data_IF_706299100729
#
_entry.id   IF_706299100729
#
_cell.length_a   1.000
_cell.length_b   1.000
_cell.length_c   1.000
_cell.angle_alpha   90.00
_cell.angle_beta   90.00
_cell.angle_gamma   90.00
#
_symmetry.space_group_name_H-M   'P 1'
#
loop_
_entity.id
_entity.type
_entity.pdbx_description
1 polymer ?
#
# COMPACT_ATOMS: atom_id res chain seq x y z
N UNK A 1 2.92 -21.95 -30.21
CA UNK A 1 2.92 -20.87 -29.06
C UNK A 1 1.36 -19.65 -28.80
N UNK A 2 0.72 -20.54 -28.12
CA UNK A 2 -0.45 -19.69 -28.04
C UNK A 2 -0.58 -18.60 -27.30
N UNK A 3 -0.41 -17.62 -27.62
CA UNK A 3 -0.55 -15.75 -26.74
C UNK A 3 -1.76 -16.19 -26.00
N UNK A 4 -1.67 -16.76 -24.60
CA UNK A 4 -3.13 -16.46 -23.62
C UNK A 4 -3.64 -15.45 -23.86
N UNK A 5 -4.60 -14.84 -24.51
CA UNK A 5 -4.90 -13.68 -24.51
C UNK A 5 -5.38 -13.08 -22.69
N UNK A 6 -4.57 -12.61 -22.11
CA UNK A 6 -4.83 -12.12 -20.54
C UNK A 6 -6.24 -11.12 -20.66
N UNK A 7 -6.75 -11.83 -20.11
CA UNK A 7 -8.14 -10.81 -19.63
C UNK A 7 -7.91 -10.50 -18.64
N UNK A 8 -7.56 -8.65 -18.84
CA UNK A 8 -7.26 -7.90 -17.68
C UNK A 8 -8.33 -7.41 -16.59
N UNK A 9 -9.66 -7.59 -17.27
CA UNK A 9 -10.92 -7.63 -16.32
C UNK A 9 -11.07 -8.92 -15.15
N UNK A 10 -10.76 -10.03 -15.51
CA UNK A 10 -10.81 -11.06 -15.00
C UNK A 10 -9.41 -11.19 -14.11
N UNK A 11 -8.77 -10.55 -14.61
CA UNK A 11 -7.23 -10.53 -13.49
C UNK A 11 -7.23 -9.48 -12.24
N UNK A 12 -7.84 -8.39 -12.71
CA UNK A 12 -8.25 -7.34 -11.50
C UNK A 12 -9.38 -7.99 -10.39
N UNK A 13 -9.97 -8.47 -10.84
CA UNK A 13 -11.63 -9.56 -10.30
C UNK A 13 -10.44 -9.98 -9.29
N UNK A 14 -9.50 -11.14 -9.84
CA UNK A 14 -8.74 -12.02 -8.89
C UNK A 14 -8.00 -11.29 -7.78
N UNK A 15 -6.86 -10.88 -8.40
CA UNK A 15 -6.45 -9.31 -7.54
C UNK A 15 -7.09 -9.12 -6.30
N UNK A 16 -8.32 -8.57 -6.67
CA UNK A 16 -8.94 -8.29 -5.54
C UNK A 16 -9.52 -9.30 -4.40
N UNK A 17 -9.74 -10.43 -5.05
CA UNK A 17 -10.42 -11.74 -4.46
C UNK A 17 -9.14 -12.01 -3.48
N UNK A 18 -7.73 -12.29 -4.31
CA UNK A 18 -6.92 -12.65 -3.29
C UNK A 18 -6.46 -11.78 -2.44
N UNK A 19 -6.58 -10.82 -2.48
CA UNK A 19 -6.24 -9.50 -1.55
C UNK A 19 -7.64 -9.42 -0.18
N UNK A 20 -8.51 -10.05 -0.57
CA UNK A 20 -9.77 -10.23 0.74
C UNK A 20 -9.09 -10.96 1.62
N UNK A 21 -8.74 -12.78 0.34
CA UNK A 21 -8.36 -13.79 0.78
C UNK A 21 -6.72 -13.62 1.89
N UNK A 22 -5.81 -12.82 1.39
CA UNK A 22 -5.06 -12.84 2.00
C UNK A 22 -5.13 -11.73 3.58
N UNK A 23 -6.20 -11.31 3.64
CA UNK A 23 -7.25 -10.01 5.10
C UNK A 23 -7.06 -8.92 4.57
N UNK A 24 -6.45 -8.45 3.55
CA UNK A 24 -6.72 -7.42 3.42
C UNK A 24 -8.29 -6.47 3.00
N UNK A 25 -8.89 -5.20 3.46
CA UNK A 25 -10.26 -5.00 4.08
C UNK A 25 -10.50 -4.08 2.83
N UNK A 26 -9.59 -3.50 2.35
CA UNK A 26 -9.40 -2.94 0.56
C UNK A 26 -8.24 -3.16 0.01
N UNK A 27 -8.58 -3.17 -1.63
CA UNK A 27 -7.68 -3.25 -2.78
C UNK A 27 -8.09 -2.29 -3.85
N UNK A 28 -7.06 -1.50 -4.06
CA UNK A 28 -7.35 -0.88 -5.43
C UNK A 28 -6.01 -0.81 -6.17
N UNK A 29 -6.58 -1.19 -7.73
CA UNK A 29 -5.63 -0.46 -8.87
C UNK A 29 -5.90 0.95 -9.80
N UNK A 30 -4.97 1.34 -9.85
CA UNK A 30 -4.54 2.53 -10.44
C UNK A 30 -3.70 2.18 -11.57
N UNK A 31 -3.37 3.47 -12.52
CA UNK A 31 -2.50 3.41 -13.56
C UNK A 31 -1.28 4.40 -12.40
N UNK A 32 -0.70 5.14 -13.69
CA UNK A 32 0.77 5.59 -12.92
C UNK A 32 0.55 7.14 -13.40
N UNK A 33 -0.58 7.91 -13.84
CA UNK A 33 -0.69 8.87 -14.35
C UNK A 33 -1.03 10.11 -12.96
N UNK A 34 -0.11 10.29 -12.51
CA UNK A 34 -0.23 11.33 -11.24
C UNK A 34 0.02 12.53 -11.42
N UNK A 35 -0.36 13.00 -12.68
CA UNK A 35 0.56 14.55 -12.74
C UNK A 35 -0.21 15.98 -12.37
N UNK A 36 -1.87 15.53 -12.07
CA UNK A 36 -2.74 16.08 -11.13
C UNK A 36 -2.17 16.11 -9.84
N UNK A 37 -1.91 14.93 -9.23
CA UNK A 37 -1.46 15.12 -7.99
C UNK A 37 0.04 15.83 -7.60
N UNK A 38 0.90 15.17 -8.25
CA UNK A 38 2.27 16.14 -8.83
C UNK A 38 1.83 17.62 -8.54
N UNK A 39 1.34 18.13 -9.43
CA UNK A 39 0.93 19.86 -8.98
C UNK A 39 0.57 20.22 -7.87
N UNK A 40 -0.02 19.50 -6.99
CA UNK A 40 -0.50 19.49 -5.55
C UNK A 40 0.41 19.39 -4.48
N UNK A 41 1.37 18.30 -4.92
CA UNK A 41 2.24 18.62 -4.11
C UNK A 41 3.45 19.39 -3.89
N UNK A 42 3.84 19.31 -5.32
CA UNK A 42 4.73 20.78 -5.55
C UNK A 42 4.64 21.92 -5.02
N UNK A 43 3.22 22.39 -4.82
CA UNK A 43 2.38 23.80 -4.79
C UNK A 43 2.26 23.73 -2.85
N UNK A 44 2.54 21.96 -2.37
CA UNK A 44 2.13 22.35 -0.73
C UNK A 44 3.54 22.15 -0.22
N UNK A 45 4.69 21.65 -1.02
CA UNK A 45 6.34 21.82 -1.10
C UNK A 45 6.68 23.30 -0.86
N UNK A 46 6.13 24.33 -2.13
CA UNK A 46 6.30 25.52 -2.08
C UNK A 46 6.43 26.35 -1.43
N UNK A 47 4.95 26.23 -0.61
CA UNK A 47 4.00 26.80 0.72
C UNK A 47 5.18 26.27 2.10
N UNK A 48 5.87 25.45 2.03
CA UNK A 48 6.84 25.37 3.09
C UNK A 48 5.93 24.09 4.15
N UNK A 49 4.60 23.72 3.69
CA UNK A 49 3.62 23.14 4.75
C UNK A 49 4.08 21.44 5.09
N UNK A 50 5.56 21.04 4.90
CA UNK A 50 5.81 20.11 4.93
C UNK A 50 6.92 20.10 6.35
N UNK A 51 7.07 21.45 6.72
CA UNK A 51 7.84 21.74 8.26
C UNK A 51 9.36 21.26 8.22
N UNK A 52 9.73 20.50 9.28
CA UNK A 52 11.20 19.58 9.00
C UNK A 52 10.95 18.29 8.44
N UNK A 53 10.24 18.16 7.67
CA UNK A 53 9.74 16.52 6.98
C UNK A 53 10.32 16.79 5.35
N UNK A 54 12.02 17.04 5.46
CA UNK A 54 12.44 17.49 4.55
C UNK A 54 12.85 16.18 3.18
N UNK A 55 12.40 14.84 4.12
CA UNK A 55 12.34 14.00 3.19
C UNK A 55 11.08 13.45 1.99
N UNK A 56 10.01 14.74 2.14
CA UNK A 56 9.38 14.86 1.36
C UNK A 56 9.71 15.58 -0.08
N UNK A 57 10.64 16.61 -0.03
CA UNK A 57 11.15 16.58 -1.11
C UNK A 57 12.54 16.13 -1.83
N UNK A 58 13.11 15.01 -0.79
CA UNK A 58 14.20 14.49 -0.92
C UNK A 58 14.43 13.78 -2.35
N UNK A 59 13.36 12.93 -2.85
CA UNK A 59 12.72 12.02 -3.70
C UNK A 59 12.62 12.78 -5.29
N UNK A 60 12.07 14.13 -5.09
CA UNK A 60 11.67 14.83 -6.55
C UNK A 60 10.80 14.16 -6.99
N UNK A 61 10.44 13.87 -8.42
CA UNK A 61 9.60 13.70 -9.16
C UNK A 61 9.22 11.67 -8.97
N UNK A 62 10.09 11.31 -8.39
CA UNK A 62 9.70 9.79 -8.12
C UNK A 62 9.11 9.39 -7.02
N UNK A 63 8.22 10.87 -6.57
CA UNK A 63 6.90 10.29 -5.54
C UNK A 63 5.95 9.81 -6.46
N UNK A 64 5.65 10.95 -7.11
CA UNK A 64 4.26 11.41 -8.89
C UNK A 64 4.64 9.97 -9.79
N UNK A 65 5.82 10.20 -10.17
CA UNK A 65 6.10 9.04 -10.90
C UNK A 65 6.57 7.84 -10.51
N UNK A 66 5.73 6.35 -10.49
CA UNK A 66 5.96 5.03 -10.09
C UNK A 66 7.25 4.56 -11.42
N UNK A 67 7.22 5.14 -12.60
CA UNK A 67 7.65 4.48 -13.40
C UNK A 67 9.48 4.77 -13.54
N UNK A 68 9.35 5.98 -12.65
CA UNK A 68 11.02 6.57 -12.17
C UNK A 68 11.30 5.88 -11.13
N UNK A 69 10.54 5.51 -10.20
CA UNK A 69 11.00 4.45 -9.31
C UNK A 69 11.37 3.04 -9.57
N UNK A 70 10.52 2.53 -10.80
CA UNK A 70 10.63 1.20 -10.85
C UNK A 70 10.68 1.06 -12.21
N UNK A 71 11.56 1.36 -13.40
CA UNK A 71 10.93 1.20 -14.79
C UNK A 71 10.11 0.06 -15.19
N UNK A 72 9.36 0.39 -16.14
CA UNK A 72 8.03 -0.57 -16.88
C UNK A 72 7.05 -0.51 -15.92
N UNK A 73 6.60 0.09 -14.96
CA UNK A 73 5.40 0.07 -13.93
C UNK A 73 4.42 0.42 -15.30
N UNK A 74 3.59 0.21 -15.08
CA UNK A 74 2.03 0.00 -15.61
C UNK A 74 0.75 0.44 -14.49
N UNK A 75 1.12 0.07 -13.80
CA UNK A 75 -0.10 -0.35 -12.70
C UNK A 75 0.67 -0.35 -11.57
N UNK A 76 0.00 0.54 -10.34
CA UNK A 76 -0.08 0.23 -8.58
C UNK A 76 -1.07 -0.26 -8.16
N UNK A 77 -0.94 -1.63 -7.46
CA UNK A 77 -1.98 -2.12 -6.40
C UNK A 77 -1.58 -1.24 -5.13
N UNK A 78 -2.45 -0.93 -4.31
CA UNK A 78 -2.38 -0.44 -3.20
C UNK A 78 -3.64 -1.27 -2.12
N UNK A 79 -3.37 -0.75 -1.10
CA UNK A 79 -3.88 -2.35 0.04
C UNK A 79 -4.31 -1.67 1.45
N UNK A 80 -5.03 -1.81 1.70
CA UNK A 80 -5.37 -1.25 2.98
C UNK A 80 -5.43 -2.61 4.34
N UNK A 81 -4.97 -2.37 5.10
CA UNK A 81 -4.97 -3.49 6.26
C UNK A 81 -5.39 -2.63 7.95
N UNK A 82 -6.53 -3.44 8.21
CA UNK A 82 -7.20 -2.77 8.86
C UNK A 82 -6.29 -3.53 10.49
N UNK A 83 -5.56 -2.19 11.53
CA UNK A 83 -5.04 -2.82 12.86
C UNK A 83 -6.24 -2.45 14.15
N UNK A 84 -7.33 -2.79 14.18
CA UNK A 84 -8.01 -2.72 15.13
C UNK A 84 -8.30 -4.00 14.78
N UNK A 85 -8.18 -4.98 15.78
CA UNK A 85 -8.91 -5.82 16.09
C UNK A 85 -10.17 -6.10 17.07
N UNK A 86 -11.17 -6.93 16.52
CA UNK A 86 -12.87 -7.18 17.19
C UNK A 86 -12.58 -7.21 19.24
N UNK A 87 -11.37 -7.34 19.31
CA UNK A 87 -11.33 -7.87 20.48
C UNK A 87 -10.51 -6.81 21.29
N UNK A 88 -10.05 -5.94 20.58
CA UNK A 88 -9.24 -4.74 21.48
C UNK A 88 -10.14 -3.94 22.57
N UNK A 89 -9.44 -3.76 23.69
CA UNK A 89 -9.97 -2.74 24.65
C UNK A 89 -10.38 -1.96 24.50
N UNK A 90 -11.34 -1.42 24.69
CA UNK A 90 -11.67 0.21 24.46
C UNK A 90 -10.66 1.61 25.40
N UNK A 91 -10.35 2.47 24.43
CA UNK A 91 -9.13 3.67 24.60
C UNK A 91 -9.46 3.87 26.08
N UNK A 92 -10.65 4.74 25.92
CA UNK A 92 -11.30 5.58 27.15
C UNK A 92 -10.53 4.58 28.69
N UNK A 93 -11.31 3.09 28.57
CA UNK A 93 -11.17 2.04 29.73
C UNK A 93 -9.38 1.90 29.94
N UNK A 94 -8.46 1.94 28.66
CA UNK A 94 -6.97 2.00 29.05
C UNK A 94 -6.71 2.84 29.23
N UNK A 95 -6.93 4.82 28.94
CA UNK A 95 -6.75 5.79 29.49
C UNK A 95 -6.37 5.57 31.07
N UNK A 96 -8.03 5.27 31.23
CA UNK A 96 -8.31 5.47 32.84
C UNK A 96 -7.63 4.58 33.71
N UNK A 97 -7.00 3.58 33.24
CA UNK A 97 -6.04 2.45 34.01
C UNK A 97 -5.00 3.14 34.59
N UNK A 98 -4.13 3.17 35.95
CA UNK A 98 -3.41 3.80 36.03
C UNK A 98 -2.57 2.85 36.00
N UNK A 99 -2.65 1.69 35.86
CA UNK A 99 -1.65 0.43 35.83
C UNK A 99 -1.66 0.31 34.12
N UNK A 100 -1.81 0.73 33.30
CA UNK A 100 -1.76 0.42 31.95
C UNK A 100 -1.24 1.53 31.07
N UNK A 101 -0.42 1.09 30.12
CA UNK A 101 0.10 2.06 29.46
C UNK A 101 -0.23 2.11 27.70
N UNK A 102 -0.91 3.36 27.54
CA UNK A 102 -1.61 3.53 26.31
C UNK A 102 -0.77 3.19 25.03
N UNK A 103 -0.92 2.72 24.46
CA UNK A 103 0.42 2.44 23.39
C UNK A 103 -1.07 2.31 22.13
N UNK A 104 -0.53 3.50 20.97
CA UNK A 104 -0.48 3.46 19.85
C UNK A 104 -1.35 1.92 18.89
N UNK A 105 -2.54 2.05 18.70
CA UNK A 105 -2.56 0.24 18.37
C UNK A 105 -2.05 -0.07 17.03
N UNK A 106 -1.32 0.88 16.26
CA UNK A 106 -0.90 0.08 15.23
C UNK A 106 0.61 -0.48 15.85
N UNK A 107 0.70 -0.22 16.88
CA UNK A 107 2.25 -0.83 17.48
C UNK A 107 2.12 -1.66 18.32
N UNK A 108 0.90 -2.18 18.70
CA UNK A 108 0.67 -3.27 19.18
C UNK A 108 0.42 -4.25 18.45
N UNK A 109 0.84 -5.61 19.02
CA UNK A 109 1.76 -6.92 18.46
C UNK A 109 2.88 -7.69 17.82
N UNK A 110 2.36 -7.83 16.11
CA UNK A 110 3.68 -7.52 15.90
C UNK A 110 3.70 -6.46 15.06
N UNK A 111 5.24 -6.64 14.33
CA UNK A 111 5.48 -5.72 13.49
C UNK A 111 5.46 -5.41 12.23
N UNK A 112 4.35 -4.25 11.83
CA UNK A 112 3.40 -3.98 10.54
C UNK A 112 3.92 -4.14 9.71
N UNK A 113 5.32 -3.44 9.60
CA UNK A 113 5.83 -3.75 8.22
C UNK A 113 6.10 -5.41 8.01
N UNK A 114 6.55 -5.90 8.91
CA UNK A 114 7.03 -7.38 8.05
C UNK A 114 5.80 -7.95 7.63
N UNK A 115 4.53 -8.10 8.20
CA UNK A 115 3.29 -8.58 8.12
C UNK A 115 2.80 -8.12 6.99
N UNK A 116 2.85 -6.56 6.80
CA UNK A 116 2.17 -5.82 5.36
C UNK A 116 3.22 -6.84 4.36
N UNK A 117 4.61 -6.61 4.27
CA UNK A 117 5.31 -7.33 3.16
C UNK A 117 5.16 -8.32 3.20
N UNK A 118 4.86 -9.23 4.19
CA UNK A 118 4.62 -11.03 4.04
C UNK A 118 3.56 -11.10 3.04
N UNK A 119 2.30 -10.42 3.24
CA UNK A 119 0.89 -10.25 2.66
C UNK A 119 1.26 -9.71 1.18
N UNK A 120 2.05 -8.98 1.12
CA UNK A 120 2.38 -7.96 -0.30
C UNK A 120 2.99 -8.81 -1.40
N UNK A 121 3.83 -10.00 -0.67
CA UNK A 121 4.87 -10.77 -1.17
C UNK A 121 4.02 -11.91 -1.92
N UNK A 122 2.81 -12.17 -0.62
CA UNK A 122 2.22 -13.31 -1.45
C UNK A 122 1.18 -13.04 -2.37
N UNK A 123 0.88 -11.72 -2.15
CA UNK A 123 -0.03 -11.28 -4.00
C UNK A 123 0.45 -10.93 -4.67
N UNK A 124 1.80 -10.25 -4.35
CA UNK A 124 2.27 -10.50 -5.75
C UNK A 124 3.13 -11.76 -6.45
N UNK A 125 3.34 -13.13 -5.87
CA UNK A 125 3.43 -14.48 -6.35
C UNK A 125 2.29 -14.76 -7.05
N UNK A 126 1.01 -14.77 -5.84
CA UNK A 126 0.20 -14.82 -6.84
C UNK A 126 -0.24 -14.26 -8.17
N UNK A 127 -0.17 -13.32 -8.47
CA UNK A 127 0.26 -12.12 -9.64
C UNK A 127 0.93 -12.98 -10.63
N UNK A 128 2.30 -12.67 -10.52
CA UNK A 128 3.34 -13.07 -11.11
C UNK A 128 2.80 -14.54 -11.53
N UNK A 129 2.44 -15.34 -11.14
CA UNK A 129 1.95 -17.16 -11.43
C UNK A 129 0.39 -17.31 -12.36
N UNK A 130 0.16 -16.26 -12.53
CA UNK A 130 -0.99 -15.88 -13.38
C UNK A 130 -0.58 -14.74 -14.57
N UNK A 131 0.03 -13.99 -14.62
CA UNK A 131 0.87 -13.07 -15.91
C UNK A 131 1.84 -14.02 -16.43
N UNK A 132 2.75 -14.85 -15.76
CA UNK A 132 3.89 -15.48 -16.01
C UNK A 132 4.92 -14.48 -16.00
N UNK A 133 6.11 -14.50 -16.83
CA UNK A 133 7.38 -13.68 -17.21
C UNK A 133 7.83 -12.21 -16.28
N UNK A 134 6.34 -11.70 -16.48
CA UNK A 134 6.29 -10.18 -15.89
C UNK A 134 6.83 -10.47 -14.10
N UNK A 135 7.45 -9.15 -13.85
CA UNK A 135 8.07 -8.98 -12.46
C UNK A 135 6.79 -8.29 -11.65
N UNK A 136 6.33 -8.63 -10.52
CA UNK A 136 5.99 -7.17 -9.66
C UNK A 136 6.78 -7.13 -8.69
N UNK A 137 6.91 -5.48 -8.23
CA UNK A 137 8.13 -5.49 -6.93
C UNK A 137 7.25 -4.55 -5.77
N UNK A 138 7.38 -5.10 -4.68
CA UNK A 138 6.93 -4.80 -3.42
C UNK A 138 7.83 -4.16 -2.31
#
# INVERSE_FOLDING_TARGET
MTSTNLDFSQLAADIKLWGRELGFQELGISDTDLSREEMFLQQWLDSGYQGDMDYMARHGTARTRPDELVPGTVRVISVRLNYLPVAARDSWETLDDPDAAFISRYALGRDYHKVMRAKLQALATNVEQRIGDRKSVV
#
